data_IF_624544208458
#
_entry.id   IF_624544208458
#
_cell.length_a   1.000
_cell.length_b   1.000
_cell.length_c   1.000
_cell.angle_alpha   90.00
_cell.angle_beta   90.00
_cell.angle_gamma   90.00
#
_symmetry.space_group_name_H-M   'P 1'
#
loop_
_entity.id
_entity.type
_entity.pdbx_description
1 polymer ?
#
# COMPACT_ATOMS: atom_id res chain seq x y z
N UNK A 1 -46.54 48.14 4.52
CA UNK A 1 -46.97 46.94 4.18
C UNK A 1 -46.37 45.77 5.28
N UNK A 2 -47.49 45.29 5.79
CA UNK A 2 -47.46 44.43 6.86
C UNK A 2 -46.95 43.34 6.15
N UNK A 3 -45.97 42.47 6.47
CA UNK A 3 -46.05 40.87 6.39
C UNK A 3 -45.73 40.32 8.30
N UNK A 4 -46.30 39.84 8.89
CA UNK A 4 -46.08 38.72 9.43
C UNK A 4 -45.84 37.36 9.36
N UNK A 5 -44.64 36.89 9.72
CA UNK A 5 -44.50 35.14 10.21
C UNK A 5 -44.75 34.88 11.00
N UNK A 6 -45.67 34.05 11.67
CA UNK A 6 -45.47 33.25 12.72
C UNK A 6 -45.31 31.84 12.58
N UNK A 7 -43.88 31.58 13.03
CA UNK A 7 -43.20 30.23 13.37
C UNK A 7 -43.89 29.58 14.65
N UNK A 8 -44.97 28.84 14.83
CA UNK A 8 -45.42 27.81 15.77
C UNK A 8 -44.01 26.53 16.39
N UNK A 9 -43.64 27.04 17.82
CA UNK A 9 -42.58 25.72 18.31
C UNK A 9 -43.48 25.14 19.38
N UNK A 10 -43.95 23.88 18.34
CA UNK A 10 -44.18 22.67 18.94
C UNK A 10 -43.09 21.41 19.24
N UNK A 11 -42.37 21.59 20.58
CA UNK A 11 -41.55 20.76 20.73
C UNK A 11 -41.96 19.72 21.32
N UNK A 12 -42.67 18.31 20.04
CA UNK A 12 -42.43 17.14 19.77
C UNK A 12 -41.02 16.79 20.99
N UNK A 13 -41.26 16.11 21.82
CA UNK A 13 -40.18 15.10 22.58
C UNK A 13 -39.81 14.02 21.77
N UNK A 14 -38.30 14.41 20.83
CA UNK A 14 -38.07 13.65 20.29
C UNK A 14 -37.14 12.70 21.08
N UNK A 15 -37.21 11.51 21.15
CA UNK A 15 -36.21 10.55 21.92
C UNK A 15 -34.60 10.79 21.58
N UNK A 16 -34.02 11.37 22.54
CA UNK A 16 -32.68 11.22 22.08
C UNK A 16 -31.62 10.19 22.10
N UNK A 17 -32.64 9.04 22.52
CA UNK A 17 -32.27 7.23 22.64
C UNK A 17 -32.01 6.42 21.12
N UNK A 18 -32.91 7.46 20.29
CA UNK A 18 -33.05 6.73 18.96
C UNK A 18 -31.67 6.85 18.26
N UNK A 19 -31.61 8.52 18.80
CA UNK A 19 -30.50 9.09 18.19
C UNK A 19 -28.92 8.35 18.21
N UNK A 20 -28.89 7.87 19.52
CA UNK A 20 -27.76 7.76 20.27
C UNK A 20 -27.67 5.81 20.09
N UNK A 21 -28.76 5.49 19.77
CA UNK A 21 -28.60 3.68 19.08
C UNK A 21 -28.29 3.68 17.53
N UNK A 22 -28.34 4.81 16.97
CA UNK A 22 -28.60 4.55 15.69
C UNK A 22 -26.43 5.39 14.93
N UNK A 23 -25.99 5.74 16.62
CA UNK A 23 -24.30 5.83 16.03
C UNK A 23 -23.94 4.99 16.81
N UNK A 24 -24.58 3.94 17.33
CA UNK A 24 -23.51 3.40 17.97
C UNK A 24 -23.19 1.99 17.13
N UNK A 25 -23.50 2.15 15.86
CA UNK A 25 -23.01 1.11 14.75
C UNK A 25 -21.69 1.74 14.00
N UNK A 26 -20.76 2.10 14.79
CA UNK A 26 -18.87 2.46 14.12
C UNK A 26 -18.42 0.91 13.45
N UNK A 27 -19.01 0.51 12.29
CA UNK A 27 -18.05 -0.67 11.70
C UNK A 27 -16.76 0.05 11.43
N UNK A 28 -16.05 -0.61 12.68
CA UNK A 28 -14.33 -0.77 12.18
C UNK A 28 -14.22 -1.48 11.11
N UNK A 29 -13.98 -1.05 9.68
CA UNK A 29 -13.92 -1.70 8.90
C UNK A 29 -11.96 -2.16 9.11
N UNK A 30 -12.01 -3.32 9.31
CA UNK A 30 -10.62 -3.57 9.18
C UNK A 30 -9.70 -3.60 7.90
N UNK A 31 -9.65 -2.63 7.35
CA UNK A 31 -9.02 -2.39 6.25
C UNK A 31 -7.66 -3.79 6.03
N UNK A 32 -7.45 -4.64 5.61
CA UNK A 32 -6.90 -5.82 5.60
C UNK A 32 -5.66 -4.62 4.86
N UNK A 33 -4.86 -4.26 5.53
CA UNK A 33 -3.27 -3.87 5.04
C UNK A 33 -2.53 -4.82 4.40
N UNK A 34 -2.70 -4.81 2.97
CA UNK A 34 -1.58 -5.65 1.93
C UNK A 34 -0.59 -5.02 2.02
N UNK A 35 0.72 -5.53 1.93
CA UNK A 35 1.96 -5.07 1.80
C UNK A 35 2.49 -6.03 0.44
N UNK A 36 3.04 -4.77 -0.67
CA UNK A 36 3.77 -5.39 -1.82
C UNK A 36 5.00 -5.11 -1.73
N UNK A 37 6.19 -5.84 -1.31
CA UNK A 37 7.53 -5.63 -1.36
C UNK A 37 8.33 -6.10 -2.56
N UNK A 38 9.09 -4.95 -3.38
CA UNK A 38 9.82 -5.72 -4.25
C UNK A 38 11.54 -5.52 -3.78
N UNK A 39 12.36 -6.46 -3.59
CA UNK A 39 13.60 -6.61 -3.55
C UNK A 39 14.53 -6.77 -4.70
N UNK A 40 15.64 -5.93 -4.62
CA UNK A 40 16.75 -5.75 -5.36
C UNK A 40 17.87 -5.28 -5.01
N UNK A 41 18.74 -6.93 -5.34
CA UNK A 41 19.98 -6.61 -4.40
C UNK A 41 21.31 -7.14 -5.90
N UNK A 42 22.44 -6.62 -5.54
CA UNK A 42 23.52 -7.22 -6.65
C UNK A 42 24.79 -7.48 -5.82
N UNK A 43 25.02 -8.31 -6.19
CA UNK A 43 26.52 -8.73 -5.29
C UNK A 43 27.50 -8.91 -5.87
N UNK A 44 28.65 -8.80 -4.88
CA UNK A 44 30.12 -8.68 -5.94
C UNK A 44 30.39 -9.33 -6.36
N UNK A 45 30.24 -10.66 -6.47
CA UNK A 45 30.18 -11.58 -7.64
C UNK A 45 29.21 -11.31 -9.02
N UNK A 46 28.95 -10.11 -8.63
CA UNK A 46 27.82 -9.50 -9.95
C UNK A 46 26.16 -10.44 -10.34
N UNK A 47 26.37 -11.49 -9.28
CA UNK A 47 25.13 -12.03 -9.10
C UNK A 47 23.97 -11.29 -8.51
N UNK A 48 22.87 -10.88 -9.26
CA UNK A 48 21.05 -9.87 -8.80
C UNK A 48 20.37 -10.88 -8.34
N UNK A 49 19.97 -10.59 -7.51
CA UNK A 49 18.65 -10.94 -7.05
C UNK A 49 17.69 -9.83 -7.05
N UNK A 50 16.44 -10.17 -7.72
CA UNK A 50 14.95 -9.50 -7.83
C UNK A 50 13.94 -10.37 -7.19
N UNK A 51 13.03 -10.52 -6.14
CA UNK A 51 12.26 -10.64 -5.87
C UNK A 51 11.33 -9.73 -5.40
N UNK A 52 9.58 -10.09 -5.41
CA UNK A 52 8.16 -9.91 -5.13
C UNK A 52 7.74 -10.51 -4.23
N UNK A 53 7.41 -9.67 -2.82
CA UNK A 53 6.73 -10.93 -1.67
C UNK A 53 5.47 -9.96 -1.91
N UNK A 54 4.94 -10.49 -1.50
CA UNK A 54 3.20 -10.19 -0.99
C UNK A 54 2.62 -10.96 0.27
N UNK A 55 2.63 -9.77 1.28
CA UNK A 55 2.10 -9.84 2.68
C UNK A 55 3.25 -11.01 3.34
N UNK A 56 4.32 -10.39 3.34
CA UNK A 56 6.12 -11.31 3.90
C UNK A 56 5.85 -12.44 3.01
N UNK A 57 5.40 -13.39 1.88
CA UNK A 57 5.40 -14.32 0.92
C UNK A 57 5.84 -14.01 -0.15
N UNK A 58 7.07 -14.66 -0.59
CA UNK A 58 7.87 -14.40 -1.64
C UNK A 58 6.68 -15.31 -3.01
N UNK A 59 6.19 -14.33 -3.54
CA UNK A 59 5.50 -14.60 -4.54
C UNK A 59 6.16 -15.13 -6.07
N UNK A 60 6.96 -14.02 -6.35
CA UNK A 60 7.63 -14.31 -7.63
C UNK A 60 9.56 -13.96 -7.28
N UNK A 61 10.48 -14.63 -8.22
CA UNK A 61 11.37 -13.75 -8.52
C UNK A 61 11.91 -13.93 -9.86
N UNK A 62 13.36 -13.44 -10.08
CA UNK A 62 14.05 -13.72 -11.62
C UNK A 62 14.91 -14.40 -11.01
N UNK A 63 14.71 -15.57 -11.82
CA UNK A 63 15.90 -16.58 -12.38
C UNK A 63 16.75 -16.11 -13.50
N UNK A 64 17.66 -15.54 -13.31
CA UNK A 64 18.95 -14.86 -14.69
C UNK A 64 19.74 -15.95 -14.88
N UNK A 65 19.90 -17.19 -14.44
CA UNK A 65 20.11 -18.36 -14.85
C UNK A 65 19.11 -19.07 -16.20
N UNK A 66 17.78 -19.33 -15.90
CA UNK A 66 17.10 -20.02 -17.41
C UNK A 66 16.22 -18.89 -17.60
N UNK A 67 16.38 -17.34 -17.65
CA UNK A 67 16.00 -16.32 -18.04
C UNK A 67 14.99 -15.83 -17.92
N UNK A 68 14.15 -16.47 -16.96
CA UNK A 68 12.91 -16.31 -16.30
C UNK A 68 12.43 -15.32 -15.17
N UNK A 69 10.75 -15.13 -15.07
CA UNK A 69 10.40 -15.04 -14.08
C UNK A 69 10.09 -16.29 -13.39
N UNK A 70 10.38 -16.84 -12.38
CA UNK A 70 9.76 -17.79 -11.28
C UNK A 70 8.43 -17.51 -10.36
N UNK A 71 7.65 -18.10 -10.75
CA UNK A 71 6.47 -17.99 -9.69
C UNK A 71 6.16 -18.82 -8.81
N UNK A 72 6.18 -18.85 -7.42
CA UNK A 72 6.45 -19.54 -6.37
C UNK A 72 4.94 -19.75 -5.48
N UNK A 73 4.38 -18.74 -5.93
CA UNK A 73 2.64 -18.82 -4.75
C UNK A 73 2.11 -19.20 -6.10
N UNK A 74 1.31 -20.58 -5.53
CA UNK A 74 -0.09 -20.80 -6.53
C UNK A 74 -1.38 -19.98 -6.93
N UNK A 75 -0.82 -19.51 -7.96
CA UNK A 75 -1.53 -18.68 -9.35
C UNK A 75 -2.74 -18.89 -9.89
N UNK A 76 -3.50 -17.83 -9.97
CA UNK A 76 -4.66 -17.07 -10.81
C UNK A 76 -3.94 -17.23 -12.03
N UNK A 77 -4.35 -18.12 -13.09
CA UNK A 77 -3.49 -18.62 -14.45
C UNK A 77 -3.40 -17.26 -15.14
N UNK A 78 -4.66 -16.60 -14.98
CA UNK A 78 -4.67 -14.90 -15.68
C UNK A 78 -3.88 -14.05 -15.71
N UNK A 79 -2.78 -14.07 -14.39
CA UNK A 79 -2.60 -12.96 -13.96
C UNK A 79 -0.97 -13.62 -14.10
N UNK A 80 -0.76 -15.00 -14.21
CA UNK A 80 1.23 -15.17 -14.68
C UNK A 80 1.72 -14.39 -15.77
N UNK A 81 0.81 -15.00 -16.44
CA UNK A 81 1.48 -14.68 -17.95
C UNK A 81 2.07 -12.98 -18.12
N UNK A 82 1.03 -12.12 -17.72
CA UNK A 82 1.44 -10.91 -18.49
C UNK A 82 2.25 -10.24 -17.15
N UNK A 83 2.20 -10.30 -16.18
CA UNK A 83 3.13 -10.36 -14.96
C UNK A 83 4.48 -10.71 -14.97
N UNK A 84 4.53 -12.22 -15.36
CA UNK A 84 5.93 -12.57 -15.52
C UNK A 84 6.50 -12.44 -16.71
N UNK A 85 6.10 -12.13 -17.61
CA UNK A 85 7.13 -11.05 -18.91
C UNK A 85 7.54 -9.77 -18.72
N UNK A 86 6.61 -9.65 -17.85
CA UNK A 86 6.95 -7.89 -17.25
C UNK A 86 8.17 -7.93 -16.37
N UNK A 87 7.96 -8.76 -15.59
CA UNK A 87 8.55 -8.58 -14.08
C UNK A 87 10.38 -9.30 -14.63
N UNK A 88 10.47 -10.11 -15.52
CA UNK A 88 11.84 -10.19 -16.09
C UNK A 88 12.84 -8.86 -16.72
N UNK A 89 11.82 -8.14 -17.78
CA UNK A 89 12.42 -7.28 -18.11
C UNK A 89 12.63 -5.94 -16.86
N UNK A 90 11.73 -5.99 -16.33
CA UNK A 90 12.00 -4.75 -14.87
C UNK A 90 13.19 -5.94 -14.39
N UNK A 91 13.14 -7.13 -13.69
CA UNK A 91 14.56 -7.48 -13.48
C UNK A 91 16.08 -7.33 -14.26
N UNK A 92 16.13 -7.03 -15.54
CA UNK A 92 17.12 -7.51 -16.41
C UNK A 92 17.50 -5.53 -16.32
N UNK A 93 16.54 -4.57 -16.16
CA UNK A 93 17.22 -3.33 -16.16
C UNK A 93 17.36 -3.14 -14.78
N UNK A 94 16.67 -3.27 -13.51
CA UNK A 94 17.24 -3.27 -12.66
C UNK A 94 18.79 -3.71 -11.90
N UNK A 95 19.33 -5.18 -13.17
CA UNK A 95 20.59 -6.06 -12.74
C UNK A 95 21.67 -4.60 -13.14
N UNK A 96 21.00 -3.89 -14.37
CA UNK A 96 22.13 -3.11 -15.05
C UNK A 96 21.74 -2.08 -14.22
N UNK A 97 21.14 -0.90 -13.47
CA UNK A 97 21.50 -0.38 -13.19
C UNK A 97 22.27 -0.11 -11.53
N UNK A 98 21.68 -1.36 -10.60
CA UNK A 98 21.97 -2.00 -9.64
C UNK A 98 23.77 -2.00 -9.79
N UNK A 99 23.82 -3.41 -10.40
CA UNK A 99 24.90 -3.60 -10.44
C UNK A 99 26.21 -3.14 -11.10
N UNK A 100 26.19 -2.11 -12.31
CA UNK A 100 26.77 -0.72 -12.65
C UNK A 100 26.86 0.16 -12.04
N UNK A 101 26.08 0.76 -11.33
CA UNK A 101 26.03 2.21 -10.82
C UNK A 101 25.67 2.31 -9.50
N UNK A 102 25.57 1.41 -8.95
CA UNK A 102 25.27 1.59 -7.16
C UNK A 102 26.26 0.68 -6.51
N UNK A 103 26.70 -0.52 -7.09
CA UNK A 103 27.61 -1.52 -6.28
C UNK A 103 28.90 -0.86 -6.17
N UNK A 104 29.45 0.07 -7.04
CA UNK A 104 30.26 0.46 -6.66
C UNK A 104 30.87 1.55 -5.70
N UNK A 105 29.39 2.43 -5.77
CA UNK A 105 29.33 3.84 -4.55
C UNK A 105 29.17 2.99 -3.28
N UNK A 106 28.38 1.91 -3.50
CA UNK A 106 28.20 1.41 -2.05
C UNK A 106 29.19 0.80 -1.76
N UNK A 107 29.97 0.41 -2.10
CA UNK A 107 31.62 -0.47 -2.00
C UNK A 107 32.33 0.98 -1.33
N UNK A 108 32.37 1.90 -2.00
CA UNK A 108 32.96 3.33 -1.27
C UNK A 108 32.75 3.45 -0.41
N UNK A 109 31.31 3.96 0.05
CA UNK A 109 30.92 4.61 1.27
C UNK A 109 31.37 3.02 2.40
N UNK A 110 30.96 2.50 2.23
CA UNK A 110 31.72 0.88 3.31
C UNK A 110 32.76 1.00 3.64
N UNK A 111 33.96 1.48 2.21
CA UNK A 111 34.86 1.59 2.76
C UNK A 111 35.37 2.80 3.79
N UNK A 112 34.72 3.22 3.28
CA UNK A 112 34.70 5.07 4.37
C UNK A 112 33.49 5.60 5.00
N UNK A 113 33.33 4.84 5.90
CA UNK A 113 31.82 5.69 6.44
C UNK A 113 31.99 7.01 6.76
N UNK A 114 31.21 7.55 6.63
CA UNK A 114 31.30 9.37 7.27
C UNK A 114 30.43 9.21 8.16
N UNK A 115 30.80 9.85 9.33
CA UNK A 115 30.24 9.22 10.51
C UNK A 115 28.58 10.35 10.92
N UNK A 116 27.91 10.92 9.95
CA UNK A 116 27.02 12.14 9.83
C UNK A 116 25.84 11.70 10.15
N UNK A 117 25.66 11.74 11.57
CA UNK A 117 24.54 12.74 11.91
C UNK A 117 23.11 12.35 12.23
N UNK A 118 22.50 11.33 13.40
CA UNK A 118 21.38 12.31 13.97
C UNK A 118 20.94 13.22 14.09
N UNK A 119 19.59 13.64 13.24
CA UNK A 119 19.33 15.28 13.48
C UNK A 119 18.30 15.06 14.62
N UNK A 120 18.09 16.10 15.26
CA UNK A 120 17.02 16.58 16.36
C UNK A 120 16.39 17.58 15.72
N UNK A 121 14.89 16.81 15.69
CA UNK A 121 13.72 17.70 15.13
C UNK A 121 12.92 18.50 16.16
N UNK A 122 12.52 19.26 16.04
CA UNK A 122 11.77 20.52 17.28
C UNK A 122 11.20 21.32 15.96
N UNK A 123 9.48 21.45 16.67
CA UNK A 123 8.85 21.83 15.90
C UNK A 123 8.16 23.29 16.71
N UNK A 124 8.10 24.04 15.54
CA UNK A 124 7.52 25.30 15.69
C UNK A 124 6.20 25.73 15.08
N UNK A 125 4.66 26.09 15.54
CA UNK A 125 3.40 26.13 16.03
C UNK A 125 3.19 27.08 14.58
N UNK A 126 2.40 27.12 13.38
CA UNK A 126 2.13 28.36 12.96
C UNK A 126 0.58 28.00 12.37
N UNK A 127 -0.21 29.51 12.94
CA UNK A 127 -1.95 28.82 12.68
C UNK A 127 -2.38 29.43 10.97
N UNK A 128 -3.45 29.77 10.78
CA UNK A 128 -4.72 29.54 10.50
C UNK A 128 -5.44 29.48 9.26
N UNK A 129 -3.65 29.03 8.04
CA UNK A 129 -3.93 29.01 6.46
C UNK A 129 -4.18 27.49 6.70
N UNK A 130 -4.01 26.63 7.61
CA UNK A 130 -4.53 25.36 8.10
C UNK A 130 -5.76 24.74 7.49
N UNK A 131 -6.66 25.25 7.64
CA UNK A 131 -8.47 24.89 7.72
C UNK A 131 -8.62 24.55 6.32
N UNK A 132 -7.83 25.29 4.96
CA UNK A 132 -8.26 24.91 3.92
C UNK A 132 -8.18 24.26 3.04
N UNK A 133 -6.58 24.01 3.52
CA UNK A 133 -5.97 23.01 3.06
C UNK A 133 -6.29 21.70 3.91
N UNK A 134 -6.27 21.42 5.08
CA UNK A 134 -6.92 20.27 6.13
C UNK A 134 -8.30 19.63 4.99
N UNK A 135 -9.08 20.43 4.48
CA UNK A 135 -10.23 20.50 3.53
C UNK A 135 -10.01 19.48 2.64
N UNK A 136 -8.98 20.17 1.93
CA UNK A 136 -8.64 19.87 0.30
C UNK A 136 -7.80 18.47 0.54
N UNK A 137 -7.12 18.19 1.83
CA UNK A 137 -6.22 16.81 2.02
C UNK A 137 -7.46 15.69 2.81
N UNK A 138 -8.38 16.09 3.67
CA UNK A 138 -9.18 15.33 3.68
C UNK A 138 -10.32 14.71 2.58
N UNK A 139 -10.96 15.80 1.75
CA UNK A 139 -11.28 15.13 0.19
C UNK A 139 -10.41 14.64 -0.15
N UNK A 140 -9.31 14.55 -0.24
CA UNK A 140 -7.79 14.11 -1.71
C UNK A 140 -7.52 12.36 -0.73
N UNK A 141 -7.59 12.40 1.17
CA UNK A 141 -7.78 10.96 1.66
C UNK A 141 -9.24 10.31 2.02
N UNK A 142 -9.65 11.01 1.37
CA UNK A 142 -11.35 10.33 1.53
C UNK A 142 -11.59 9.10 0.48
N UNK A 143 -11.18 10.11 -1.34
CA UNK A 143 -11.11 9.44 -1.98
C UNK A 143 -10.63 8.75 -2.43
N UNK A 144 -8.79 8.63 -1.76
CA UNK A 144 -7.49 7.80 -1.75
C UNK A 144 -8.16 6.49 -1.20
N UNK A 145 -8.77 6.55 0.18
CA UNK A 145 -9.49 5.73 1.02
C UNK A 145 -10.58 4.78 0.40
N UNK A 146 -11.09 5.47 -0.58
CA UNK A 146 -12.57 4.80 -1.12
C UNK A 146 -11.80 4.30 -2.72
N UNK A 147 -10.72 4.61 -2.91
CA UNK A 147 -9.91 4.22 -4.08
C UNK A 147 -9.43 2.54 -3.68
N UNK A 148 -8.84 2.54 -2.70
CA UNK A 148 -8.10 2.11 -1.71
C UNK A 148 -9.07 0.79 -1.38
N UNK A 149 -9.95 1.48 -0.73
CA UNK A 149 -11.08 0.54 -0.36
C UNK A 149 -12.14 -0.57 -1.42
N UNK A 150 -12.06 0.26 -2.60
CA UNK A 150 -12.46 -0.56 -3.56
C UNK A 150 -11.07 -1.39 -4.34
N UNK A 151 -10.61 -1.19 -4.26
CA UNK A 151 -9.03 -2.50 -4.44
C UNK A 151 -9.18 -3.19 -3.57
N UNK A 152 -9.44 -2.94 -1.98
CA UNK A 152 -9.19 -3.75 -0.96
C UNK A 152 -10.42 -5.06 -1.20
N UNK A 153 -11.55 -4.31 -1.53
CA UNK A 153 -12.49 -5.21 -1.67
C UNK A 153 -12.58 -6.41 -3.03
N UNK A 154 -11.94 -5.98 -4.08
CA UNK A 154 -11.31 -6.91 -5.21
C UNK A 154 -9.93 -7.36 -4.46
N UNK A 155 -8.82 -7.19 -3.43
CA UNK A 155 -8.28 -7.77 -2.76
C UNK A 155 -8.61 -8.91 -2.04
N UNK A 156 -9.94 -8.43 -0.93
CA UNK A 156 -10.46 -9.64 -0.29
C UNK A 156 -10.55 -10.31 -0.50
N UNK A 157 -11.04 -10.23 -2.21
CA UNK A 157 -12.26 -11.22 -2.82
C UNK A 157 -10.71 -12.33 -3.89
N UNK A 158 -9.77 -11.49 -3.75
CA UNK A 158 -9.12 -12.90 -4.27
C UNK A 158 -7.66 -13.40 -3.18
N UNK A 159 -7.47 -12.64 -1.85
CA UNK A 159 -7.02 -12.95 -0.63
C UNK A 159 -7.68 -14.78 -0.53
N UNK A 160 -9.40 -14.42 -0.86
CA UNK A 160 -10.41 -15.68 -0.10
C UNK A 160 -10.43 -16.56 -1.50
N UNK A 161 -9.88 -16.10 -2.52
CA UNK A 161 -9.69 -16.94 -3.64
C UNK A 161 -8.51 -17.65 -3.77
N UNK A 162 -7.22 -17.04 -2.99
CA UNK A 162 -6.09 -17.67 -2.85
C UNK A 162 -6.08 -18.93 -1.52
N UNK A 163 -6.68 -18.34 -0.57
CA UNK A 163 -6.63 -19.78 0.99
C UNK A 163 -7.62 -20.34 0.26
N UNK A 164 -8.73 -20.63 -0.10
CA UNK A 164 -9.48 -21.45 -0.80
C UNK A 164 -8.58 -22.08 -2.01
N UNK A 165 -7.55 -21.64 -2.51
CA UNK A 165 -6.68 -22.54 -3.68
C UNK A 165 -5.95 -23.53 -2.77
N UNK A 166 -5.10 -22.69 -2.14
CA UNK A 166 -4.05 -23.18 -1.27
C UNK A 166 -4.69 -24.43 -0.47
N UNK A 167 -5.75 -24.69 0.58
CA UNK A 167 -6.36 -25.64 0.83
C UNK A 167 -6.65 -27.17 0.12
N UNK A 168 -6.79 -26.82 -1.16
CA UNK A 168 -6.88 -28.03 -2.35
C UNK A 168 -5.77 -28.78 -2.84
N UNK A 169 -4.80 -28.53 -2.35
CA UNK A 169 -3.38 -29.17 -3.00
C UNK A 169 -3.55 -30.44 -2.00
N UNK A 170 -3.52 -31.69 -2.12
CA UNK A 170 -3.27 -32.55 -1.90
C UNK A 170 -1.54 -33.04 -1.40
N UNK A 171 -1.15 -33.30 -0.43
CA UNK A 171 0.54 -33.57 -0.26
C UNK A 171 0.46 -34.97 -1.06
#
# INVERSE_FOLDING_TARGET
MFFSAHTNTNWGHMDFSLVLLASGLVSTVHAAHYEGIMFYGCFESCDCQVQFQWDGDQVMFADFKSGRTVWTAPLMSELEKPMSEGFYILAQDSKLRLCKHYLSKATQIDKNPTEEKALPVKPDASGPVVCLSVGVICLTAGIIIFIISANDSLRHRLCESWQTAFHRVPE
#
